data_IF_068863837212
#
_entry.id   IF_068863837212
#
_cell.length_a   1.000
_cell.length_b   1.000
_cell.length_c   1.000
_cell.angle_alpha   90.00
_cell.angle_beta   90.00
_cell.angle_gamma   90.00
#
_symmetry.space_group_name_H-M   'P 1'
#
loop_
_entity.id
_entity.type
_entity.pdbx_description
1 polymer ?
#
# COMPACT_ATOMS: atom_id res chain seq x y z
N UNK A 1 -6.78 -1.51 -0.14
CA UNK A 1 -7.30 -3.03 0.04
C UNK A 1 -5.86 -3.62 0.97
N UNK A 2 -6.26 -4.73 2.02
CA UNK A 2 -5.63 -5.27 3.19
C UNK A 2 -5.50 -6.59 2.98
N UNK A 3 -4.26 -7.34 3.23
CA UNK A 3 -4.17 -8.60 4.16
C UNK A 3 -3.92 -9.27 5.00
N UNK A 4 -3.19 -7.84 5.97
CA UNK A 4 -2.13 -7.91 7.15
C UNK A 4 -3.21 -7.52 8.62
N UNK A 5 -2.27 -6.67 8.88
CA UNK A 5 -2.68 -6.00 10.55
C UNK A 5 -3.67 -4.41 9.80
N UNK A 6 -3.16 -3.88 8.90
CA UNK A 6 -3.70 -2.86 8.14
C UNK A 6 -3.44 -1.38 9.24
N UNK A 7 -2.21 -1.37 9.55
CA UNK A 7 -1.51 -0.09 10.16
C UNK A 7 -1.66 1.19 8.99
N UNK A 8 -1.16 0.98 7.90
CA UNK A 8 -0.65 1.89 6.53
C UNK A 8 -2.44 1.88 6.42
N UNK A 9 -3.47 1.17 6.61
CA UNK A 9 -4.87 1.92 6.04
C UNK A 9 -5.36 2.70 6.97
N UNK A 10 -5.31 2.17 8.53
CA UNK A 10 -5.67 3.11 9.55
C UNK A 10 -4.98 4.32 9.66
N UNK A 11 -3.91 4.15 9.57
CA UNK A 11 -2.85 5.30 8.89
C UNK A 11 -3.60 6.73 8.14
N UNK A 12 -3.85 5.95 6.82
CA UNK A 12 -4.54 6.42 5.85
C UNK A 12 -6.05 7.79 6.26
N UNK A 13 -6.49 6.42 7.27
CA UNK A 13 -8.02 6.81 7.48
C UNK A 13 -7.93 8.35 8.72
N UNK A 14 -6.71 8.17 9.76
CA UNK A 14 -6.64 9.14 10.90
C UNK A 14 -5.72 10.45 10.48
N UNK A 15 -5.27 9.94 9.43
CA UNK A 15 -3.76 11.10 8.60
C UNK A 15 -4.99 12.73 8.53
N UNK A 16 -4.87 13.60 9.15
CA UNK A 16 -4.96 15.39 8.74
C UNK A 16 -4.98 15.17 7.59
N UNK A 17 -3.13 14.80 7.02
CA UNK A 17 -2.93 15.10 5.48
C UNK A 17 -4.07 14.37 4.77
N UNK A 18 -5.10 13.32 4.52
CA UNK A 18 -5.83 12.77 4.24
C UNK A 18 -7.29 13.61 3.97
N UNK A 19 -7.04 14.48 4.44
CA UNK A 19 -8.56 15.24 5.00
C UNK A 19 -9.60 15.42 3.43
N UNK A 20 -9.05 15.15 2.56
CA UNK A 20 -9.40 16.02 1.20
C UNK A 20 -9.95 14.43 0.50
N UNK A 21 -9.85 13.37 1.43
CA UNK A 21 -10.39 12.44 0.03
C UNK A 21 -11.12 11.11 1.27
N UNK A 22 -11.72 10.69 0.80
CA UNK A 22 -12.84 9.75 1.46
C UNK A 22 -12.39 8.10 1.46
N UNK A 23 -11.79 7.52 2.56
CA UNK A 23 -12.20 6.31 2.41
C UNK A 23 -13.14 5.33 2.41
N UNK A 24 -13.92 4.99 1.07
CA UNK A 24 -15.44 4.38 1.06
C UNK A 24 -15.50 2.84 1.31
N UNK A 25 -14.52 2.41 0.84
CA UNK A 25 -14.66 1.03 1.13
C UNK A 25 -13.13 0.62 1.26
N UNK A 26 -13.08 -0.62 1.97
CA UNK A 26 -11.78 -1.28 2.19
C UNK A 26 -12.06 -3.04 1.74
N UNK A 27 -11.61 -3.27 0.53
CA UNK A 27 -11.21 -5.03 0.25
C UNK A 27 -9.86 -5.58 1.09
N UNK A 28 -10.34 -7.02 1.72
CA UNK A 28 -9.48 -7.99 2.00
C UNK A 28 -9.33 -9.01 1.44
N UNK A 29 -8.29 -10.21 1.72
CA UNK A 29 -8.44 -11.37 0.75
C UNK A 29 -8.76 -12.29 2.08
N UNK A 30 -8.03 -12.08 3.31
CA UNK A 30 -7.97 -13.06 4.20
C UNK A 30 -8.85 -13.11 5.28
N UNK A 31 -9.49 -14.55 5.97
CA UNK A 31 -10.49 -14.50 6.91
C UNK A 31 -10.05 -13.73 8.10
N UNK A 32 -8.87 -13.81 8.19
CA UNK A 32 -8.22 -13.40 9.39
C UNK A 32 -7.31 -11.82 9.17
N UNK A 33 -8.03 -10.58 8.66
CA UNK A 33 -7.54 -9.52 8.38
C UNK A 33 -7.77 -8.20 9.81
N UNK A 34 -6.52 -8.01 10.60
CA UNK A 34 -6.53 -7.36 11.21
C UNK A 34 -7.09 -5.58 10.67
N UNK A 35 -7.36 -5.55 9.57
CA UNK A 35 -7.56 -4.25 8.94
C UNK A 35 -9.01 -3.90 9.19
N UNK A 36 -9.73 -5.13 9.33
CA UNK A 36 -11.20 -5.24 9.32
C UNK A 36 -11.91 -4.95 10.74
N UNK A 37 -11.13 -5.17 11.94
CA UNK A 37 -11.46 -4.38 13.29
C UNK A 37 -11.11 -2.84 13.27
N UNK A 38 -10.20 -2.13 12.17
CA UNK A 38 -9.92 -1.08 12.23
C UNK A 38 -11.07 -0.49 11.18
N UNK A 39 -11.75 -1.25 10.42
CA UNK A 39 -12.77 -0.46 9.07
C UNK A 39 -13.66 -0.49 10.48
N UNK A 40 -13.92 -1.51 10.79
CA UNK A 40 -15.01 -1.44 11.85
C UNK A 40 -15.60 -0.37 12.80
N UNK A 41 -14.07 -0.01 13.52
CA UNK A 41 -13.96 1.27 14.19
C UNK A 41 -14.29 2.53 13.58
N UNK A 42 -13.94 2.78 12.31
CA UNK A 42 -14.15 4.13 12.03
C UNK A 42 -15.55 3.84 10.69
N UNK A 43 -16.31 2.97 11.15
CA UNK A 43 -17.54 2.84 9.95
C UNK A 43 -17.17 2.68 9.12
N UNK A 44 -16.01 2.35 8.41
CA UNK A 44 -15.32 2.09 6.71
C UNK A 44 -16.09 0.66 6.33
N UNK A 45 -17.39 0.52 5.02
CA UNK A 45 -17.38 -0.36 4.90
C UNK A 45 -16.46 -1.63 4.16
N UNK A 46 -16.66 -2.63 4.83
CA UNK A 46 -15.26 -3.35 3.93
C UNK A 46 -15.74 -5.04 3.99
N UNK A 47 -15.55 -5.83 2.95
CA UNK A 47 -15.35 -6.51 1.96
C UNK A 47 -14.33 -7.70 1.58
N UNK A 48 -15.02 -9.48 1.87
CA UNK A 48 -13.69 -10.10 1.80
C UNK A 48 -13.86 -10.50 0.35
N UNK A 49 -12.74 -10.48 -0.49
CA UNK A 49 -12.96 -11.00 -1.93
C UNK A 49 -11.54 -12.32 -2.26
N UNK A 50 -11.48 -13.00 -2.25
CA UNK A 50 -10.77 -14.14 -2.42
C UNK A 50 -10.07 -12.91 -3.50
N UNK A 51 -8.50 -13.72 -3.28
CA UNK A 51 -7.50 -12.66 -4.58
C UNK A 51 -7.81 -12.85 -5.80
N UNK A 52 -8.22 -14.42 -6.23
CA UNK A 52 -8.18 -14.90 -7.54
C UNK A 52 -9.69 -14.07 -8.47
N UNK A 53 -10.55 -13.80 -7.39
CA UNK A 53 -11.78 -12.82 -7.81
C UNK A 53 -11.40 -11.20 -8.25
N UNK A 54 -10.93 -11.35 -9.13
CA UNK A 54 -10.62 -9.82 -9.69
C UNK A 54 -11.72 -8.93 -10.11
N UNK A 55 -12.40 -9.55 -11.09
CA UNK A 55 -13.72 -9.18 -11.53
C UNK A 55 -14.45 -8.95 -10.25
N UNK A 56 -14.93 -9.20 -9.15
CA UNK A 56 -15.44 -9.12 -8.04
C UNK A 56 -15.03 -7.92 -7.36
N UNK A 57 -13.78 -7.67 -7.49
CA UNK A 57 -12.78 -6.53 -6.85
C UNK A 57 -13.47 -5.18 -7.84
N UNK A 58 -13.71 -5.77 -9.46
CA UNK A 58 -13.58 -4.52 -10.02
C UNK A 58 -14.99 -3.99 -10.14
N UNK A 59 -15.92 -4.87 -9.78
CA UNK A 59 -17.79 -4.49 -10.21
C UNK A 59 -17.66 -4.09 -8.58
N UNK A 60 -17.29 -4.16 -7.24
CA UNK A 60 -17.31 -3.41 -6.47
C UNK A 60 -17.00 -2.04 -6.55
N UNK A 61 -15.03 -2.01 -6.77
CA UNK A 61 -14.46 -0.67 -6.85
C UNK A 61 -15.29 0.24 -8.44
N UNK A 62 -16.02 -0.14 -9.40
CA UNK A 62 -17.18 0.51 -10.25
C UNK A 62 -18.37 1.29 -9.41
N UNK A 63 -18.72 0.15 -8.44
CA UNK A 63 -19.79 0.25 -7.82
C UNK A 63 -20.00 1.71 -6.90
N UNK A 64 -19.00 1.70 -5.81
CA UNK A 64 -18.32 2.58 -5.13
C UNK A 64 -18.03 3.97 -6.28
N UNK A 65 -18.04 3.89 -6.99
CA UNK A 65 -17.20 5.06 -8.10
C UNK A 65 -15.61 5.14 -7.50
N UNK A 66 -14.90 4.59 -7.44
CA UNK A 66 -13.48 4.24 -6.45
C UNK A 66 -12.47 5.25 -7.58
N UNK A 67 -11.81 6.21 -7.20
CA UNK A 67 -11.07 6.85 -8.23
C UNK A 67 -9.90 6.77 -7.98
N UNK A 68 -8.93 6.10 -6.88
CA UNK A 68 -8.12 5.83 -6.44
C UNK A 68 -7.96 4.41 -5.72
N UNK A 69 -6.92 3.37 -6.18
CA UNK A 69 -6.89 2.34 -5.62
C UNK A 69 -5.66 2.76 -4.85
N UNK A 70 -5.49 1.93 -3.64
CA UNK A 70 -4.34 1.65 -2.41
C UNK A 70 -4.40 0.65 -2.11
N UNK A 71 -3.35 0.02 -2.20
CA UNK A 71 -2.69 -1.30 -1.58
C UNK A 71 -1.88 -0.81 -0.29
N UNK A 72 -2.48 -1.31 0.74
CA UNK A 72 -2.14 -0.59 1.65
C UNK A 72 -2.03 -2.27 2.61
N UNK A 73 -0.28 -2.71 2.28
CA UNK A 73 0.04 -4.24 2.94
C UNK A 73 -1.23 -5.27 2.33
N UNK A 74 -1.38 -5.05 0.64
CA UNK A 74 -2.19 -6.17 -0.10
C UNK A 74 -0.95 -7.27 -0.44
N UNK A 75 -0.75 -8.38 0.17
CA UNK A 75 0.09 -9.17 -0.15
C UNK A 75 0.08 -10.10 -1.40
N UNK A 76 -0.56 -9.71 -1.99
CA UNK A 76 -0.95 -10.62 -3.26
C UNK A 76 -0.80 -10.10 -4.41
N UNK A 77 -0.34 -10.46 -5.55
CA UNK A 77 -0.14 -9.90 -7.00
C UNK A 77 -1.55 -9.85 -7.69
N UNK A 78 -1.79 -8.40 -8.29
CA UNK A 78 -2.58 -8.17 -9.13
C UNK A 78 -2.51 -8.61 -10.72
N UNK A 79 -3.24 -9.28 -11.31
CA UNK A 79 -2.97 -10.04 -12.74
C UNK A 79 -3.10 -9.26 -13.82
N UNK A 80 -4.02 -8.22 -13.73
CA UNK A 80 -4.17 -6.91 -15.00
C UNK A 80 -5.04 -5.89 -13.97
N UNK A 81 -3.89 -4.79 -13.92
CA UNK A 81 -3.99 -3.78 -13.29
C UNK A 81 -5.16 -3.25 -14.22
N UNK A 82 -4.74 -2.81 -15.07
CA UNK A 82 -5.17 -1.74 -16.48
C UNK A 82 -6.93 -2.32 -16.65
N UNK A 83 -7.59 -3.63 -16.07
CA UNK A 83 -8.93 -3.79 -15.96
C UNK A 83 -9.31 -3.08 -15.09
N UNK A 84 -8.71 -2.77 -13.89
CA UNK A 84 -9.67 -1.77 -12.85
C UNK A 84 -10.12 -0.47 -13.21
N UNK A 85 -11.04 -0.04 -12.82
CA UNK A 85 -11.58 1.20 -13.05
C UNK A 85 -10.94 2.74 -12.83
N UNK A 86 -10.10 2.23 -11.66
CA UNK A 86 -9.26 3.36 -11.36
C UNK A 86 -7.67 3.37 -11.18
N UNK A 87 -6.67 4.16 -11.12
CA UNK A 87 -5.50 3.90 -11.11
C UNK A 87 -5.34 3.18 -9.70
N UNK A 88 -4.14 2.32 -9.13
CA UNK A 88 -3.80 1.09 -8.49
C UNK A 88 -2.75 2.00 -7.96
N UNK A 89 -2.20 2.40 -7.02
CA UNK A 89 -1.04 2.65 -6.29
C UNK A 89 -0.46 1.95 -4.94
N UNK A 90 0.90 1.36 -4.45
CA UNK A 90 1.32 0.58 -3.73
C UNK A 90 2.29 1.21 -2.80
N UNK A 91 2.73 1.30 -1.63
CA UNK A 91 4.11 1.18 -1.40
C UNK A 91 4.55 0.35 -0.58
N UNK A 92 5.86 -0.41 -0.81
CA UNK A 92 6.79 -0.87 -0.68
C UNK A 92 8.13 -0.61 0.01
N UNK A 93 8.43 -1.56 0.77
CA UNK A 93 9.76 -1.15 1.71
C UNK A 93 11.01 -1.26 1.45
N UNK A 94 11.05 -0.85 0.65
CA UNK A 94 12.47 -0.68 -0.60
C UNK A 94 12.81 0.83 -1.21
N UNK A 95 14.06 0.93 -1.97
CA UNK A 95 14.17 1.67 -2.77
C UNK A 95 14.13 1.30 -4.33
N UNK A 96 12.97 1.48 -4.43
CA UNK A 96 12.60 0.45 -6.12
C UNK A 96 14.05 1.48 -7.14
N UNK A 97 14.49 0.67 -7.54
CA UNK A 97 14.27 -1.08 -8.41
C UNK A 97 14.63 -1.66 -7.35
N UNK A 98 15.70 -1.52 -6.43
CA UNK A 98 16.03 -2.42 -5.50
C UNK A 98 14.86 -2.99 -4.51
N UNK A 99 15.63 -4.33 -4.54
CA UNK A 99 15.04 -5.56 -3.63
C UNK A 99 13.59 -5.35 -3.77
N UNK A 100 12.87 -5.53 -5.31
CA UNK A 100 11.57 -5.82 -5.32
C UNK A 100 10.78 -7.41 -4.30
N UNK A 101 9.61 -7.54 -4.82
CA UNK A 101 9.24 -8.86 -4.26
C UNK A 101 9.07 -9.00 -2.32
N UNK A 102 9.05 -10.06 -2.41
CA UNK A 102 8.54 -9.95 -0.55
C UNK A 102 10.20 -10.50 0.20
N UNK A 103 10.55 -9.96 1.40
CA UNK A 103 11.06 -9.51 2.31
C UNK A 103 12.52 -8.84 1.68
N UNK A 104 12.11 -7.56 1.29
CA UNK A 104 12.48 -7.02 0.67
C UNK A 104 13.40 -5.96 1.85
N UNK A 105 13.29 -5.75 3.06
CA UNK A 105 14.06 -5.54 4.30
C UNK A 105 15.04 -6.82 4.54
N UNK A 106 14.87 -7.75 4.38
CA UNK A 106 15.88 -8.82 4.44
C UNK A 106 16.74 -8.47 3.72
N UNK A 107 16.73 -8.63 2.23
CA UNK A 107 17.15 -8.20 1.23
C UNK A 107 18.29 -7.28 1.12
N UNK A 108 17.62 -6.10 2.16
CA UNK A 108 18.50 -4.91 1.89
C UNK A 108 19.84 -4.85 3.03
N UNK A 109 19.36 -5.30 4.10
CA UNK A 109 20.38 -5.86 5.23
C UNK A 109 21.13 -6.77 4.63
N UNK A 110 20.97 -8.40 4.17
CA UNK A 110 21.98 -8.49 3.50
C UNK A 110 23.02 -8.54 2.53
N UNK A 111 22.57 -7.33 1.77
CA UNK A 111 23.27 -6.94 0.48
C UNK A 111 24.68 -5.91 1.35
N UNK A 112 24.66 -5.51 1.83
CA UNK A 112 25.46 -4.52 2.98
C UNK A 112 25.32 -2.81 2.41
N UNK A 113 24.13 -2.58 1.81
CA UNK A 113 24.17 -1.36 1.22
C UNK A 113 23.55 -0.81 3.00
N UNK A 114 23.71 0.34 3.07
CA UNK A 114 24.11 1.52 3.71
C UNK A 114 22.75 2.82 4.02
N UNK A 115 21.61 2.55 2.86
CA UNK A 115 20.76 3.13 2.90
C UNK A 115 19.35 2.48 2.29
N UNK A 116 18.22 2.53 2.67
CA UNK A 116 17.05 1.30 1.91
C UNK A 116 16.25 2.54 2.47
N UNK A 117 15.11 2.21 2.40
CA UNK A 117 13.83 3.10 2.50
C UNK A 117 12.61 2.54 1.69
N UNK A 118 11.40 3.69 1.50
CA UNK A 118 10.31 3.14 0.93
C UNK A 118 9.80 3.92 -0.41
N UNK A 119 8.85 2.88 -1.08
CA UNK A 119 8.50 3.61 -2.56
C UNK A 119 7.23 3.47 -2.87
N UNK A 120 6.59 4.98 -2.90
CA UNK A 120 5.20 4.34 -3.44
C UNK A 120 5.25 5.01 -4.97
N UNK A 121 4.42 3.85 -5.65
CA UNK A 121 4.48 3.33 -7.29
C UNK A 121 3.35 3.23 -7.58
N UNK A 122 3.02 3.77 -9.23
CA UNK A 122 1.81 2.90 -9.55
C UNK A 122 2.30 1.53 -9.61
N UNK A 123 0.95 0.70 -9.45
CA UNK A 123 0.92 -1.13 -9.48
C UNK A 123 0.66 -1.37 -10.92
N UNK A 124 1.51 -2.00 -11.81
CA UNK A 124 1.58 -2.70 -13.25
C UNK A 124 1.59 -3.96 -12.95
N UNK A 125 1.17 -5.05 -14.62
CA UNK A 125 1.91 -6.17 -13.98
C UNK A 125 3.23 -6.92 -14.01
N UNK A 126 3.89 -5.83 -14.29
CA UNK A 126 5.09 -6.22 -13.76
C UNK A 126 5.48 -5.96 -11.94
N UNK A 127 5.95 -6.89 -11.46
CA UNK A 127 5.87 -6.81 -10.14
C UNK A 127 6.93 -5.66 -9.63
N UNK A 128 5.96 -4.41 -8.89
CA UNK A 128 7.28 -3.77 -8.40
C UNK A 128 7.91 -2.52 -8.87
N UNK A 129 7.12 -2.90 -11.22
CA UNK A 129 8.02 -2.41 -11.98
C UNK A 129 7.39 -1.26 -12.41
N UNK A 130 6.20 -0.60 -11.86
CA UNK A 130 5.52 0.83 -12.08
C UNK A 130 6.55 1.40 -11.77
N UNK A 131 5.89 3.09 -12.56
CA UNK A 131 6.73 3.91 -12.44
C UNK A 131 6.16 4.76 -11.17
N UNK A 132 7.50 5.46 -10.49
CA UNK A 132 7.80 5.75 -9.11
C UNK A 132 7.15 6.81 -8.87
N UNK A 133 6.39 7.19 -8.09
CA UNK A 133 5.32 8.38 -7.56
C UNK A 133 6.68 9.52 -6.51
N UNK A 134 7.14 8.52 -5.69
CA UNK A 134 7.86 9.04 -4.44
C UNK A 134 8.39 8.24 -3.35
N UNK A 135 9.73 8.65 -2.98
CA UNK A 135 10.41 7.93 -2.32
C UNK A 135 11.03 8.36 -1.14
N UNK A 136 11.24 7.80 -0.11
CA UNK A 136 11.71 8.59 1.20
C UNK A 136 12.65 7.08 2.07
N UNK A 137 13.87 7.80 1.81
CA UNK A 137 15.26 7.08 2.27
C UNK A 137 15.07 6.71 3.54
N UNK A 138 15.84 5.74 4.16
CA UNK A 138 16.15 5.30 5.80
C UNK A 138 17.25 4.76 5.91
N UNK A 139 18.49 4.97 6.38
CA UNK A 139 19.86 4.55 6.74
C UNK A 139 19.84 3.21 7.56
N UNK A 140 20.45 2.37 7.18
CA UNK A 140 20.44 1.23 7.60
C UNK A 140 21.71 1.49 8.64
N UNK A 141 21.66 1.32 10.20
CA UNK A 141 22.43 1.08 11.29
C UNK A 141 22.94 -0.41 11.35
N UNK A 142 24.69 0.02 12.35
CA UNK A 142 25.31 -1.70 11.97
C UNK A 142 24.81 -2.33 12.80
N UNK A 143 23.92 -1.73 13.82
CA UNK A 143 22.58 -2.66 14.81
C UNK A 143 21.50 -3.04 14.37
N UNK A 144 20.94 -2.62 13.41
CA UNK A 144 19.52 -3.03 13.21
C UNK A 144 19.54 -4.42 12.92
N UNK A 145 18.52 -4.46 13.44
CA UNK A 145 17.72 -5.45 13.44
C UNK A 145 16.75 -5.85 12.00
N UNK A 146 16.19 -6.57 11.41
CA UNK A 146 15.53 -6.82 10.54
C UNK A 146 14.01 -6.34 11.12
N UNK A 147 13.16 -6.40 12.83
CA UNK A 147 12.52 -5.54 13.27
C UNK A 147 12.53 -4.53 13.34
N UNK A 148 13.54 -3.84 13.71
CA UNK A 148 13.95 -2.27 13.89
C UNK A 148 14.33 -1.37 13.04
N UNK A 149 14.56 -1.72 11.94
CA UNK A 149 14.30 -1.61 10.33
C UNK A 149 13.41 -1.51 9.68
N UNK A 150 12.80 -2.91 9.91
CA UNK A 150 10.93 -2.53 9.51
C UNK A 150 9.90 -1.55 9.97
N UNK A 151 10.12 -1.21 11.57
CA UNK A 151 9.51 -0.14 12.11
C UNK A 151 10.10 1.27 11.26
N UNK A 152 11.66 1.05 10.98
CA UNK A 152 12.31 3.15 10.49
C UNK A 152 11.36 3.10 9.43
N UNK A 153 11.42 2.13 8.53
CA UNK A 153 10.35 2.04 7.21
C UNK A 153 9.17 2.16 7.28
N UNK A 154 8.71 1.71 8.10
CA UNK A 154 6.79 2.31 8.32
C UNK A 154 6.78 3.50 9.33
N UNK A 155 7.73 3.72 9.44
CA UNK A 155 7.44 5.36 10.58
C UNK A 155 7.68 5.93 9.06
N UNK A 156 8.47 5.77 7.79
CA UNK A 156 8.86 7.11 6.78
C UNK A 156 7.63 6.66 5.87
N UNK A 157 6.87 5.18 5.43
CA UNK A 157 5.11 5.19 5.09
C UNK A 157 4.29 5.45 5.50
N UNK A 158 4.03 6.09 6.74
CA UNK A 158 3.36 6.20 7.65
C UNK A 158 3.30 7.90 6.92
N UNK A 159 4.51 8.29 6.28
CA UNK A 159 4.48 10.18 6.12
C UNK A 159 4.00 9.91 4.95
N UNK A 160 4.84 9.18 4.16
CA UNK A 160 5.39 9.44 2.32
C UNK A 160 3.62 8.81 1.90
N UNK A 161 2.65 7.66 2.39
CA UNK A 161 1.64 7.49 1.75
C UNK A 161 0.55 8.50 1.53
N UNK A 162 0.07 8.94 2.83
CA UNK A 162 -0.67 9.84 3.16
C UNK A 162 -0.34 11.05 2.00
N UNK A 163 0.82 11.95 2.40
CA UNK A 163 1.45 12.76 1.31
C UNK A 163 0.81 12.20 -0.48
N UNK A 164 1.65 11.49 -0.80
CA UNK A 164 1.12 10.67 -2.10
C UNK A 164 -0.29 11.20 -2.34
N UNK A 165 -1.36 10.50 -1.28
CA UNK A 165 -2.89 10.39 -1.89
C UNK A 165 -3.22 11.77 -1.72
N UNK A 166 -2.96 12.81 -0.64
CA UNK A 166 -3.26 14.39 -0.57
C UNK A 166 -2.97 15.21 -1.55
N UNK A 167 -1.95 14.60 -2.25
CA UNK A 167 -1.68 15.34 -3.83
C UNK A 167 -2.42 14.80 -4.79
N UNK A 168 -3.13 13.59 -4.93
CA UNK A 168 -3.56 13.07 -5.95
C UNK A 168 -4.77 13.88 -6.21
N UNK A 169 -4.97 14.06 -7.67
CA UNK A 169 -6.15 14.51 -7.93
C UNK A 169 -6.86 13.92 -9.06
N UNK A 170 -8.02 13.85 -8.68
CA UNK A 170 -8.93 12.90 -9.86
C UNK A 170 -9.14 13.60 -10.57
N UNK A 171 -8.63 12.72 -12.00
CA UNK A 171 -9.13 13.30 -13.17
C UNK A 171 -10.30 12.90 -13.56
N UNK A 172 -11.17 14.73 -12.93
CA UNK A 172 -12.72 14.90 -13.40
C UNK A 172 -12.59 15.12 -14.97
N UNK A 173 -12.62 13.72 -15.78
CA UNK A 173 -13.30 14.49 -17.40
C UNK A 173 -14.22 14.62 -17.30
#
# INVERSE_FOLDING_TARGET
>A
MCSGNGTNFENIVTNPICNKHEVVLMIHNTKQCGAVARAAKFGIPHVRVPHKDEDKMIELFKAWRVDLIVLAGYMRVIKNPDAFPAPMINVHPSLLPKYKGLHAVEQAMDSGDSVTGCTVHYVTEELDGGTIIAQQEVPILPDDTVESLTKAIQRMEYGLLPSVINSWQSMTM
#
